data_IF_935403948904
#
_entry.id   IF_935403948904
#
_cell.length_a   1.000
_cell.length_b   1.000
_cell.length_c   1.000
_cell.angle_alpha   90.00
_cell.angle_beta   90.00
_cell.angle_gamma   90.00
#
_symmetry.space_group_name_H-M   'P 1'
#
loop_
_entity.id
_entity.type
_entity.pdbx_description
1 polymer ?
#
# COMPACT_ATOMS: atom_id res chain seq x y z
N UNK A 1 9.23 13.02 -32.68
CA UNK A 1 8.16 13.39 -31.27
C UNK A 1 7.79 11.73 -30.38
N UNK A 2 7.90 10.92 -31.32
CA UNK A 2 7.51 9.27 -30.02
C UNK A 2 8.62 9.14 -29.15
N UNK A 3 10.22 9.73 -29.44
CA UNK A 3 10.63 9.39 -28.43
C UNK A 3 10.76 10.33 -27.26
N UNK A 4 10.85 11.87 -27.78
CA UNK A 4 10.78 12.74 -26.95
C UNK A 4 9.35 12.48 -25.94
N UNK A 5 8.49 11.90 -26.50
CA UNK A 5 7.13 11.60 -25.32
C UNK A 5 7.57 10.72 -24.74
N UNK A 6 8.79 9.29 -25.26
CA UNK A 6 8.61 8.60 -24.02
C UNK A 6 9.79 8.87 -22.91
N UNK A 7 10.67 10.31 -23.30
CA UNK A 7 11.83 10.37 -22.39
C UNK A 7 11.00 11.17 -21.31
N UNK A 8 9.67 12.34 -21.62
CA UNK A 8 8.76 12.96 -20.79
C UNK A 8 7.77 11.75 -20.24
N UNK A 9 7.15 10.98 -20.71
CA UNK A 9 6.35 10.55 -19.74
C UNK A 9 6.74 9.04 -18.44
N UNK A 10 8.42 9.04 -19.11
CA UNK A 10 9.10 7.82 -18.55
C UNK A 10 9.13 8.71 -16.55
N UNK A 11 9.69 9.72 -16.61
CA UNK A 11 9.83 10.69 -15.17
C UNK A 11 8.12 10.51 -13.99
N UNK A 12 7.03 10.90 -15.72
CA UNK A 12 5.87 10.87 -14.84
C UNK A 12 5.06 9.78 -14.55
N UNK A 13 5.75 8.17 -14.96
CA UNK A 13 5.25 7.01 -14.64
C UNK A 13 5.73 7.29 -12.53
N UNK A 14 6.57 7.88 -11.76
CA UNK A 14 6.67 8.10 -10.91
C UNK A 14 5.39 9.04 -9.86
N UNK A 15 4.58 9.48 -10.52
CA UNK A 15 3.33 10.60 -10.25
C UNK A 15 2.77 9.82 -9.30
N UNK A 16 2.11 8.48 -9.81
CA UNK A 16 1.12 7.66 -8.51
C UNK A 16 1.89 7.78 -7.32
N UNK A 17 3.22 7.19 -7.51
CA UNK A 17 4.17 6.99 -6.20
C UNK A 17 4.35 8.71 -4.92
N UNK A 18 4.56 9.36 -5.73
CA UNK A 18 4.90 11.00 -5.05
C UNK A 18 3.16 10.98 -4.37
N UNK A 19 2.10 11.01 -5.08
CA UNK A 19 0.84 11.19 -4.22
C UNK A 19 0.57 9.95 -3.58
N UNK A 20 1.10 8.79 -3.33
CA UNK A 20 0.74 7.86 -2.63
C UNK A 20 1.70 8.20 -1.32
N UNK A 21 2.76 8.56 -1.44
CA UNK A 21 3.81 9.12 -0.25
C UNK A 21 3.21 10.67 0.35
N UNK A 22 2.96 11.37 -0.47
CA UNK A 22 1.87 12.87 -0.21
C UNK A 22 0.80 12.08 0.49
N UNK A 23 -0.18 11.58 0.27
CA UNK A 23 -0.99 10.46 1.23
C UNK A 23 -0.64 10.31 2.29
N UNK A 24 0.52 9.17 2.57
CA UNK A 24 0.44 8.46 3.76
C UNK A 24 1.01 9.44 4.81
N UNK A 25 1.88 10.45 4.16
CA UNK A 25 2.33 11.72 5.27
C UNK A 25 1.56 12.97 5.67
N UNK A 26 0.28 12.81 4.93
CA UNK A 26 -0.74 13.86 5.12
C UNK A 26 -1.75 12.96 6.14
N UNK A 27 -1.61 11.96 6.26
CA UNK A 27 -2.34 10.92 7.57
C UNK A 27 -1.30 10.74 8.81
N UNK A 28 0.03 11.08 8.32
CA UNK A 28 0.34 10.43 9.64
C UNK A 28 1.10 12.03 10.55
N UNK A 29 0.82 13.30 9.48
CA UNK A 29 0.38 14.01 10.30
C UNK A 29 -0.06 14.29 11.12
N UNK A 30 -1.67 13.80 11.17
CA UNK A 30 -2.66 13.58 11.80
C UNK A 30 -2.19 13.12 13.57
N UNK A 31 -2.86 13.69 14.08
CA UNK A 31 -2.92 13.31 15.76
C UNK A 31 -3.22 12.11 15.82
N UNK A 32 -2.36 11.27 17.06
CA UNK A 32 -3.63 10.08 17.44
C UNK A 32 -5.26 9.98 17.42
N UNK A 33 -5.39 10.75 18.26
CA UNK A 33 -6.92 11.50 18.00
C UNK A 33 -7.50 11.40 17.33
N UNK A 34 -6.95 12.48 16.16
CA UNK A 34 -7.80 12.35 15.08
C UNK A 34 -7.70 10.84 14.36
N UNK A 35 -6.70 9.97 13.52
CA UNK A 35 -6.47 9.10 13.40
C UNK A 35 -7.09 8.11 13.77
N UNK A 36 -7.23 7.91 14.95
CA UNK A 36 -8.69 7.11 15.67
C UNK A 36 -9.86 7.05 15.68
N UNK A 37 -10.44 8.76 15.72
CA UNK A 37 -11.31 8.72 15.44
C UNK A 37 -11.92 8.42 14.04
N UNK A 38 -11.14 8.54 12.80
CA UNK A 38 -11.24 8.03 11.45
C UNK A 38 -10.80 6.74 11.43
N UNK A 39 -10.34 5.58 12.13
CA UNK A 39 -10.50 4.20 12.02
C UNK A 39 -11.62 4.10 12.57
N UNK A 40 -12.14 4.27 14.24
CA UNK A 40 -13.18 3.97 14.54
C UNK A 40 -14.41 3.66 13.61
N UNK A 41 -14.72 5.30 13.05
CA UNK A 41 -15.98 5.58 11.93
C UNK A 41 -15.69 4.12 10.70
N UNK A 42 -14.74 3.81 9.95
CA UNK A 42 -14.62 2.96 9.43
C UNK A 42 -15.03 1.29 10.07
N UNK A 43 -14.27 1.11 11.45
CA UNK A 43 -14.66 -0.27 12.14
C UNK A 43 -15.65 -0.11 12.48
N UNK A 44 -17.06 0.92 12.66
CA UNK A 44 -18.32 1.21 12.72
C UNK A 44 -19.14 0.64 11.82
N UNK A 45 -19.01 1.05 10.20
CA UNK A 45 -19.53 0.65 9.14
C UNK A 45 -19.41 -0.65 8.76
N UNK A 46 -17.94 -1.11 9.19
CA UNK A 46 -17.60 -2.56 9.15
C UNK A 46 -18.40 -3.41 9.95
N UNK A 47 -18.72 -3.16 11.17
CA UNK A 47 -19.28 -3.99 12.26
C UNK A 47 -20.88 -3.82 12.01
N UNK A 48 -21.41 -2.68 11.29
CA UNK A 48 -22.81 -2.38 11.12
C UNK A 48 -23.38 -3.14 10.11
N UNK A 49 -22.53 -2.79 8.79
CA UNK A 49 -22.85 -3.55 7.60
C UNK A 49 -22.53 -5.02 8.13
N UNK A 50 -22.03 -5.51 8.65
CA UNK A 50 -21.91 -7.61 9.34
C UNK A 50 -22.59 -7.56 10.15
N UNK A 51 -23.57 -6.68 10.57
CA UNK A 51 -24.87 -6.74 11.74
C UNK A 51 -26.16 -7.16 10.64
N UNK A 52 -25.86 -6.23 10.13
CA UNK A 52 -27.15 -6.23 8.88
C UNK A 52 -26.87 -7.28 8.07
N UNK A 53 -26.15 -7.51 7.11
CA UNK A 53 -25.59 -8.67 6.22
C UNK A 53 -25.80 -10.27 6.73
N UNK A 54 -25.65 -10.27 8.16
CA UNK A 54 -25.91 -11.42 9.04
C UNK A 54 -27.24 -11.50 10.25
N UNK A 55 -28.06 -10.80 10.10
CA UNK A 55 -29.18 -10.57 10.95
C UNK A 55 -28.44 -10.73 12.51
N UNK A 56 -27.44 -10.36 12.85
CA UNK A 56 -27.15 -10.48 14.35
C UNK A 56 -27.93 -8.95 15.51
N UNK A 57 -29.08 -8.57 15.05
CA UNK A 57 -29.80 -7.78 15.78
C UNK A 57 -29.03 -7.08 16.99
N UNK A 58 -27.49 -6.80 16.81
CA UNK A 58 -26.72 -6.25 17.89
C UNK A 58 -27.64 -4.85 18.06
N UNK A 59 -27.05 -4.22 18.91
CA UNK A 59 -27.97 -3.02 19.81
C UNK A 59 -26.46 -2.15 19.62
N UNK A 60 -26.99 -1.06 19.59
CA UNK A 60 -26.15 0.56 19.24
C UNK A 60 -24.41 0.04 20.16
N UNK A 61 -24.83 -0.49 21.52
CA UNK A 61 -23.86 -0.18 22.29
C UNK A 61 -23.17 -1.57 22.09
N UNK A 62 -23.36 -2.47 21.78
CA UNK A 62 -22.74 -3.63 21.46
C UNK A 62 -22.08 -3.95 19.70
N UNK A 63 -22.49 -2.50 19.19
CA UNK A 63 -21.68 -1.89 17.78
C UNK A 63 -20.73 -1.46 18.24
N UNK A 64 -20.68 0.21 19.15
CA UNK A 64 -19.83 0.39 19.80
C UNK A 64 -18.36 -0.10 20.34
N UNK A 65 -19.10 -1.37 21.09
CA UNK A 65 -18.31 -2.25 21.48
C UNK A 65 -17.36 -3.04 20.80
N UNK A 66 -18.07 -3.61 20.03
CA UNK A 66 -17.01 -4.64 18.68
C UNK A 66 -16.48 -3.38 17.81
N UNK A 67 -16.73 -2.20 17.58
CA UNK A 67 -16.10 -1.06 16.61
C UNK A 67 -14.74 -0.48 17.58
N UNK A 68 -14.87 -0.28 18.81
CA UNK A 68 -13.84 -0.14 19.33
C UNK A 68 -12.75 -1.54 19.64
N UNK A 69 -13.11 -2.20 19.46
CA UNK A 69 -12.07 -4.07 19.84
C UNK A 69 -11.36 -4.13 18.16
N UNK A 70 -11.79 -3.49 16.87
CA UNK A 70 -11.50 -3.24 15.96
C UNK A 70 -10.80 -2.57 15.55
N UNK A 71 -11.45 -1.32 15.92
CA UNK A 71 -10.52 -0.11 15.65
C UNK A 71 -8.79 0.08 15.37
N UNK A 72 -7.82 -0.21 16.22
CA UNK A 72 -6.51 -0.68 16.31
C UNK A 72 -6.21 -1.91 14.77
N UNK A 73 -7.13 -2.74 14.64
CA UNK A 73 -6.62 -3.56 13.53
C UNK A 73 -6.94 -3.39 12.46
N UNK A 74 -8.20 -2.09 12.33
CA UNK A 74 -8.65 -1.70 10.86
C UNK A 74 -8.02 -0.50 10.61
N UNK A 75 -6.76 0.42 11.85
CA UNK A 75 -6.09 1.07 11.58
C UNK A 75 -4.74 0.43 10.98
N UNK A 76 -4.20 -0.53 11.52
CA UNK A 76 -3.26 -1.24 11.26
C UNK A 76 -2.99 -2.04 9.70
N UNK A 77 -4.48 -2.35 9.70
CA UNK A 77 -4.55 -2.74 8.00
C UNK A 77 -4.72 -2.20 6.56
N UNK A 78 -5.01 -0.26 7.10
CA UNK A 78 -5.28 0.76 6.68
C UNK A 78 -3.61 1.50 5.96
N UNK A 79 -2.12 1.29 6.70
CA UNK A 79 -1.32 1.72 6.41
C UNK A 79 -0.95 0.68 5.89
N UNK A 80 -1.09 -0.82 6.13
CA UNK A 80 -0.49 -1.90 5.44
C UNK A 80 -0.98 -1.87 4.02
N UNK A 81 -2.11 -1.65 3.47
CA UNK A 81 -2.87 -0.96 2.22
C UNK A 81 -2.17 0.00 1.76
N UNK A 82 -1.87 1.24 2.02
CA UNK A 82 -0.98 2.26 1.48
C UNK A 82 0.44 2.19 1.06
N UNK A 83 1.10 1.62 2.19
CA UNK A 83 2.44 1.13 1.83
C UNK A 83 2.65 -0.47 0.64
N UNK A 84 1.17 -1.32 0.53
CA UNK A 84 1.30 -1.83 -0.30
C UNK A 84 1.14 -1.41 -1.90
N UNK A 85 0.01 -0.51 -1.61
CA UNK A 85 -0.35 0.76 -2.95
C UNK A 85 0.78 1.50 -3.24
N UNK A 86 1.48 2.36 -2.27
CA UNK A 86 2.77 2.50 -2.43
C UNK A 86 3.73 1.66 -3.59
N UNK A 87 3.76 0.27 -2.77
CA UNK A 87 5.41 -0.24 -3.36
C UNK A 87 4.43 -1.14 -4.90
N UNK A 88 3.28 -0.40 -5.37
CA UNK A 88 2.82 -1.22 -5.84
C UNK A 88 3.42 0.18 -7.42
N UNK A 89 2.48 0.98 -6.68
CA UNK A 89 2.95 2.72 -8.15
C UNK A 89 4.22 2.98 -8.05
N UNK A 90 5.25 1.90 -7.11
CA UNK A 90 7.10 2.66 -7.14
C UNK A 90 7.63 1.49 -8.35
N UNK A 91 6.59 0.16 -8.24
CA UNK A 91 7.23 -0.71 -8.45
C UNK A 91 6.87 -0.69 -10.28
N UNK A 92 5.81 -0.11 -10.66
CA UNK A 92 5.39 0.12 -12.31
C UNK A 92 6.68 0.91 -13.05
N UNK A 93 7.30 2.68 -12.22
CA UNK A 93 8.22 2.78 -13.12
C UNK A 93 9.58 2.28 -12.71
N UNK A 94 10.16 1.21 -11.72
CA UNK A 94 11.58 0.57 -11.53
C UNK A 94 11.57 -0.43 -12.38
N UNK A 95 9.96 -1.15 -13.39
CA UNK A 95 9.78 -1.75 -14.22
C UNK A 95 9.93 -1.58 -15.74
N UNK A 96 9.83 -0.30 -15.68
CA UNK A 96 9.84 0.84 -16.83
C UNK A 96 11.21 0.96 -17.18
N UNK A 97 11.63 1.41 -15.86
CA UNK A 97 13.21 1.53 -15.71
C UNK A 97 14.13 0.29 -16.37
N UNK A 98 13.60 -1.26 -16.14
CA UNK A 98 14.03 -2.43 -16.71
C UNK A 98 14.62 -3.18 -15.25
N UNK A 99 14.56 -2.74 -14.10
CA UNK A 99 14.46 -3.15 -13.06
C UNK A 99 13.68 -4.28 -13.20
N UNK A 100 13.96 -5.87 -12.39
CA UNK A 100 13.32 -7.01 -12.82
C UNK A 100 13.77 -7.58 -11.46
N UNK A 101 13.04 -8.80 -10.77
CA UNK A 101 13.38 -10.02 -10.41
C UNK A 101 13.69 -9.52 -8.47
N UNK A 102 14.84 -10.22 -8.44
CA UNK A 102 15.85 -9.79 -7.36
C UNK A 102 15.67 -8.06 -7.22
N UNK A 103 16.28 -7.46 -8.01
CA UNK A 103 16.69 -6.23 -8.28
C UNK A 103 15.53 -5.25 -7.85
N UNK A 104 14.47 -5.80 -8.28
CA UNK A 104 12.97 -5.19 -8.03
C UNK A 104 12.37 -5.23 -6.75
N UNK A 105 12.53 -5.83 -6.00
CA UNK A 105 12.53 -6.82 -4.62
C UNK A 105 13.50 -5.85 -3.80
N UNK A 106 15.05 -5.73 -4.21
CA UNK A 106 15.85 -4.83 -3.36
C UNK A 106 15.29 -3.47 -3.73
N UNK A 107 15.26 -3.01 -4.01
CA UNK A 107 14.71 -1.65 -4.50
C UNK A 107 14.07 -0.77 -4.12
N UNK A 108 12.74 -1.43 -4.62
CA UNK A 108 11.06 -1.07 -4.43
C UNK A 108 11.50 -1.23 -2.89
N UNK A 109 11.66 -2.27 -2.36
CA UNK A 109 11.83 -2.74 -1.02
C UNK A 109 12.14 -2.00 -0.03
N UNK A 110 13.38 -1.47 -0.18
CA UNK A 110 14.57 -0.71 0.31
C UNK A 110 13.66 0.80 0.59
N UNK A 111 13.27 1.09 -0.32
CA UNK A 111 12.66 2.77 -0.33
C UNK A 111 10.91 2.64 0.50
N UNK A 112 10.05 1.43 0.26
CA UNK A 112 8.94 1.61 1.22
C UNK A 112 9.19 1.36 2.59
N UNK A 113 10.66 0.97 2.95
CA UNK A 113 10.68 -0.07 4.00
C UNK A 113 11.48 1.50 4.93
N UNK A 114 12.44 2.09 3.85
CA UNK A 114 12.92 3.09 4.38
C UNK A 114 12.05 4.48 4.56
N UNK A 115 10.96 4.58 3.28
CA UNK A 115 9.90 5.50 3.76
C UNK A 115 8.91 5.32 5.03
N UNK A 116 8.49 3.99 5.52
CA UNK A 116 8.09 3.74 6.44
C UNK A 116 8.98 4.22 7.56
N UNK A 117 10.34 3.77 7.93
CA UNK A 117 10.99 4.64 8.93
C UNK A 117 11.31 5.93 9.12
N UNK A 118 11.11 6.53 7.78
CA UNK A 118 10.69 7.94 7.99
C UNK A 118 9.25 8.68 8.29
N UNK A 119 8.58 7.96 8.17
CA UNK A 119 6.90 8.05 8.86
C UNK A 119 6.83 7.77 9.88
N UNK A 120 7.45 6.80 10.86
CA UNK A 120 7.34 6.66 12.37
C UNK A 120 8.47 7.72 12.23
N UNK A 121 9.33 8.12 12.11
CA UNK A 121 10.32 9.30 12.86
C UNK A 121 9.20 10.57 12.78
N UNK A 122 8.37 10.70 11.46
CA UNK A 122 7.57 11.86 11.29
C UNK A 122 6.64 11.61 12.81
N UNK A 123 5.65 11.01 13.00
CA UNK A 123 4.92 10.25 13.69
C UNK A 123 5.28 10.34 14.81
N UNK A 124 6.73 10.70 15.49
CA UNK A 124 7.26 11.13 16.87
C UNK A 124 7.61 11.85 16.98
N UNK A 125 7.37 13.27 16.26
CA UNK A 125 7.08 14.52 16.40
C UNK A 125 5.47 14.99 16.17
N UNK A 126 4.96 14.02 16.26
CA UNK A 126 3.01 14.20 16.20
C UNK A 126 2.59 13.79 17.42
N UNK A 127 1.66 14.34 18.12
CA UNK A 127 0.99 14.17 19.57
C UNK A 127 0.04 13.43 19.64
N UNK A 128 0.13 12.17 20.70
CA UNK A 128 -0.49 11.22 20.85
C UNK A 128 0.02 10.08 19.75
N UNK A 129 1.34 9.60 19.19
CA UNK A 129 1.49 9.00 18.92
C UNK A 129 2.94 8.71 19.14
N UNK A 130 3.51 7.25 18.95
CA UNK A 130 4.72 7.14 19.57
C UNK A 130 5.33 6.07 18.19
N UNK A 131 6.32 6.67 17.99
CA UNK A 131 7.51 5.59 17.00
C UNK A 131 7.31 4.04 17.54
N UNK A 132 6.97 2.77 16.06
CA UNK A 132 7.19 1.60 16.66
C UNK A 132 7.40 0.85 15.55
N UNK A 133 8.83 0.05 16.05
CA UNK A 133 9.11 -0.99 14.86
C UNK A 133 8.30 -1.81 14.82
N UNK A 134 7.47 -2.22 15.59
CA UNK A 134 6.51 -2.56 14.90
C UNK A 134 5.65 -2.40 13.76
N UNK A 135 5.47 -1.18 13.53
CA UNK A 135 4.88 0.02 12.45
C UNK A 135 5.50 -0.53 11.28
N UNK A 136 6.83 -0.43 11.32
CA UNK A 136 7.57 -0.42 10.61
C UNK A 136 7.21 -1.72 9.82
N UNK A 137 7.80 -3.06 10.29
CA UNK A 137 7.48 -4.43 10.52
C UNK A 137 6.00 -4.39 9.37
N UNK A 138 4.87 -3.88 10.22
CA UNK A 138 3.48 -4.20 9.62
C UNK A 138 3.68 -3.40 7.52
N UNK A 139 4.03 -2.51 8.19
CA UNK A 139 3.69 -1.73 6.72
C UNK A 139 5.03 -2.38 5.48
N UNK A 140 6.13 -2.52 6.20
CA UNK A 140 6.82 -3.51 4.96
C UNK A 140 6.51 -4.48 4.76
N UNK A 141 5.44 -5.54 5.73
CA UNK A 141 4.66 -6.59 5.18
C UNK A 141 3.65 -6.15 4.03
N UNK A 142 2.81 -5.21 3.96
CA UNK A 142 2.07 -4.27 3.16
C UNK A 142 2.53 -4.12 1.83
N UNK A 143 4.42 -3.30 2.05
CA UNK A 143 5.13 -3.42 0.15
C UNK A 143 5.38 -4.48 -0.29
N UNK A 144 5.73 -5.91 1.21
CA UNK A 144 6.44 -6.99 0.20
C UNK A 144 5.41 -7.47 -0.73
N UNK A 145 4.05 -7.59 -0.07
CA UNK A 145 2.77 -8.30 -0.80
C UNK A 145 2.63 -7.27 -2.23
N UNK A 146 2.70 -5.99 -2.11
CA UNK A 146 2.83 -5.38 -3.21
C UNK A 146 3.49 -5.41 -4.35
N UNK A 147 4.54 -5.40 -4.18
CA UNK A 147 5.96 -5.91 -5.06
C UNK A 147 6.06 -7.24 -5.16
N UNK A 148 5.51 -8.24 -4.60
CA UNK A 148 5.58 -9.67 -4.99
C UNK A 148 3.96 -10.09 -6.30
N UNK A 149 2.77 -8.98 -6.01
CA UNK A 149 2.02 -8.64 -7.01
C UNK A 149 1.99 -8.16 -8.08
N UNK A 150 3.05 -7.09 -8.78
CA UNK A 150 3.44 -6.70 -9.36
C UNK A 150 4.26 -7.67 -10.15
N UNK A 151 5.55 -8.44 -9.64
CA UNK A 151 6.35 -9.29 -10.33
C UNK A 151 5.00 -10.41 -10.74
N UNK A 152 4.63 -11.34 -10.04
CA UNK A 152 3.60 -11.96 -10.62
C UNK A 152 2.84 -11.79 -11.78
N UNK A 153 2.03 -10.21 -11.82
CA UNK A 153 1.83 -9.57 -12.96
C UNK A 153 2.24 -9.45 -14.14
N UNK A 154 3.54 -9.01 -13.79
CA UNK A 154 5.14 -8.89 -14.88
C UNK A 154 5.28 -9.86 -15.33
N UNK A 155 5.49 -11.05 -14.57
CA UNK A 155 5.60 -12.16 -14.99
C UNK A 155 4.79 -13.01 -15.59
N UNK A 156 3.62 -13.25 -15.17
CA UNK A 156 2.64 -13.84 -15.82
C UNK A 156 2.15 -13.18 -17.60
N UNK A 157 2.30 -11.64 -17.42
CA UNK A 157 1.93 -10.79 -18.53
C UNK A 157 3.46 -11.40 -19.90
N UNK A 158 4.59 -11.61 -19.33
CA UNK A 158 5.98 -12.08 -20.24
C UNK A 158 5.74 -12.92 -20.10
N UNK A 159 5.85 -13.93 -19.64
CA UNK A 159 5.49 -15.64 -19.80
C UNK A 159 4.58 -16.21 -20.65
N UNK A 160 4.21 -15.49 -21.29
CA UNK A 160 2.65 -15.81 -22.27
C UNK A 160 3.26 -17.01 -23.30
N UNK A 161 2.98 -17.70 -23.29
CA UNK A 161 3.45 -18.94 -24.19
C UNK A 161 3.58 -19.08 -26.02
N UNK A 162 2.46 -18.19 -26.07
CA UNK A 162 1.74 -17.68 -27.19
C UNK A 162 2.84 -16.84 -28.10
N UNK A 163 3.75 -16.31 -27.52
CA UNK A 163 4.79 -15.39 -28.32
C UNK A 163 5.63 -16.03 -28.47
N UNK A 164 6.15 -17.03 -27.74
CA UNK A 164 7.80 -18.06 -27.76
C UNK A 164 7.01 -19.11 -28.78
N UNK A 165 5.40 -18.88 -29.15
CA UNK A 165 5.40 -20.06 -30.85
C UNK A 165 5.30 -19.52 -31.97
N UNK A 166 4.96 -18.23 -31.59
CA UNK A 166 4.84 -17.11 -32.68
C UNK A 166 6.36 -16.75 -33.35
N UNK A 167 7.84 -16.59 -32.64
CA UNK A 167 8.76 -16.53 -32.54
C UNK A 167 9.71 -18.04 -33.56
N UNK A 168 8.60 -19.04 -33.22
CA UNK A 168 9.69 -20.25 -33.18
C UNK A 168 8.91 -20.61 -34.58
N UNK A 169 7.82 -20.06 -35.24
CA UNK A 169 7.11 -20.57 -36.54
C UNK A 169 7.66 -19.19 -37.04
N UNK A 170 8.28 -18.46 -37.31
CA UNK A 170 9.38 -17.10 -37.98
C UNK A 170 10.71 -17.80 -38.54
N UNK A 171 11.23 -18.94 -37.75
CA UNK A 171 12.72 -19.32 -38.27
C UNK A 171 12.26 -20.63 -38.83
#
# INVERSE_FOLDING_TARGET
MKKILIHLLKPLSFLPAILMMYLIYSFSAQTGEVSGALSYEVSYQIVETKNEVLNENKTETELAYSASSIEFYVRKAAHMTEYCILAIAISFPFYVYGVRGIWLILLAGAVCVGFAGLDEYHQSFVNGRGPSVRDVCIDSSGAAIGILLVQAFCWSTTHNPSSKKRRRKRR
#
